data_IF_929234724854
#
_entry.id   IF_929234724854
#
_cell.length_a   1.000
_cell.length_b   1.000
_cell.length_c   1.000
_cell.angle_alpha   90.00
_cell.angle_beta   90.00
_cell.angle_gamma   90.00
#
_symmetry.space_group_name_H-M   'P 1'
#
loop_
_entity.id
_entity.type
_entity.pdbx_description
1 polymer ?
#
# COMPACT_ATOMS: atom_id res chain seq x y z
N UNK A 1 -17.15 30.18 -27.33
CA UNK A 1 -17.71 29.10 -28.28
C UNK A 1 -16.37 27.50 -28.63
N UNK A 2 -16.50 27.20 -27.52
CA UNK A 2 -15.33 26.18 -27.62
C UNK A 2 -15.62 25.41 -28.66
N UNK A 3 -14.74 24.56 -29.27
CA UNK A 3 -14.53 23.94 -30.58
C UNK A 3 -15.50 22.35 -30.95
N UNK A 4 -16.51 21.99 -31.40
CA UNK A 4 -17.30 21.14 -31.57
C UNK A 4 -16.83 19.88 -32.11
N UNK A 5 -15.33 20.08 -33.03
CA UNK A 5 -14.56 19.69 -33.82
C UNK A 5 -13.50 18.88 -32.70
N UNK A 6 -13.06 19.95 -31.75
CA UNK A 6 -12.23 18.93 -30.87
C UNK A 6 -12.94 17.96 -29.65
N UNK A 7 -14.38 18.21 -29.42
CA UNK A 7 -14.64 17.41 -28.51
C UNK A 7 -15.28 16.01 -29.29
N UNK A 8 -15.58 15.83 -30.94
CA UNK A 8 -15.78 14.99 -31.51
C UNK A 8 -14.14 14.20 -31.50
N UNK A 9 -13.07 14.37 -31.45
CA UNK A 9 -11.55 14.08 -31.34
C UNK A 9 -11.35 13.21 -30.25
N UNK A 10 -11.57 14.19 -29.37
CA UNK A 10 -11.58 13.02 -27.71
C UNK A 10 -12.56 11.90 -27.98
N UNK A 11 -13.80 12.27 -27.96
CA UNK A 11 -14.81 10.92 -27.81
C UNK A 11 -14.32 9.69 -28.80
N UNK A 12 -14.12 10.16 -30.18
CA UNK A 12 -13.42 9.24 -30.91
C UNK A 12 -12.39 8.26 -30.47
N UNK A 13 -11.36 9.18 -29.83
CA UNK A 13 -9.96 8.24 -29.31
C UNK A 13 -10.55 7.88 -27.73
N UNK A 14 -11.71 8.24 -27.63
CA UNK A 14 -11.94 7.59 -25.66
C UNK A 14 -12.72 6.42 -26.32
N UNK A 15 -13.45 6.01 -27.33
CA UNK A 15 -14.27 4.77 -27.56
C UNK A 15 -13.28 3.80 -28.35
N UNK A 16 -12.35 4.35 -28.81
CA UNK A 16 -11.08 3.68 -29.84
C UNK A 16 -10.63 3.17 -28.22
N UNK A 17 -9.95 3.41 -27.40
CA UNK A 17 -9.21 3.01 -26.50
C UNK A 17 -10.29 2.32 -25.45
N UNK A 18 -11.37 1.94 -25.66
CA UNK A 18 -12.10 0.78 -24.49
C UNK A 18 -12.65 -0.13 -25.93
N UNK A 19 -12.31 -0.14 -26.83
CA UNK A 19 -13.10 -1.11 -27.81
C UNK A 19 -14.42 -1.01 -28.02
N UNK A 20 -14.78 0.14 -27.76
CA UNK A 20 -16.34 0.48 -28.21
C UNK A 20 -16.59 0.79 -29.44
N UNK A 21 -17.84 0.24 -29.98
CA UNK A 21 -17.98 0.61 -31.41
C UNK A 21 -18.52 1.96 -31.85
N UNK A 22 -17.95 2.99 -32.83
CA UNK A 22 -18.31 3.87 -33.15
C UNK A 22 -19.97 4.37 -33.35
N UNK A 23 -20.61 3.29 -33.26
CA UNK A 23 -21.65 3.27 -34.25
C UNK A 23 -22.95 2.66 -33.00
N UNK A 24 -22.55 2.99 -31.65
CA UNK A 24 -22.87 2.86 -30.07
C UNK A 24 -23.60 3.86 -29.78
N UNK A 25 -24.70 3.92 -29.98
CA UNK A 25 -25.94 5.26 -29.48
C UNK A 25 -25.90 5.62 -28.38
N UNK A 26 -25.65 4.45 -26.96
CA UNK A 26 -25.75 4.19 -25.79
C UNK A 26 -25.09 4.95 -25.45
N UNK A 27 -22.81 4.67 -25.86
CA UNK A 27 -21.95 4.94 -25.44
C UNK A 27 -21.74 6.70 -25.95
N UNK A 28 -22.30 6.59 -27.20
CA UNK A 28 -22.06 8.36 -27.53
C UNK A 28 -22.87 9.36 -26.33
N UNK A 29 -23.86 8.58 -25.87
CA UNK A 29 -24.77 9.61 -24.59
C UNK A 29 -24.06 9.14 -23.14
N UNK A 30 -23.74 8.39 -22.99
CA UNK A 30 -23.10 8.05 -21.72
C UNK A 30 -21.92 8.93 -21.59
N UNK A 31 -20.96 9.01 -22.26
CA UNK A 31 -20.00 9.18 -22.70
C UNK A 31 -20.06 11.10 -21.82
N UNK A 32 -20.56 11.37 -22.85
CA UNK A 32 -20.85 13.29 -22.02
C UNK A 32 -21.79 13.41 -20.78
N UNK A 33 -22.59 12.43 -20.43
CA UNK A 33 -22.83 12.70 -19.17
C UNK A 33 -21.96 12.14 -17.96
N UNK A 34 -21.19 10.87 -18.16
CA UNK A 34 -19.79 11.09 -17.46
C UNK A 34 -19.01 12.17 -17.44
N UNK A 35 -18.82 12.84 -18.50
CA UNK A 35 -17.77 13.59 -18.58
C UNK A 35 -18.26 14.99 -18.05
N UNK A 36 -19.44 15.38 -18.13
CA UNK A 36 -20.23 16.41 -17.45
C UNK A 36 -20.65 16.51 -15.81
N UNK A 37 -21.12 15.10 -15.65
CA UNK A 37 -20.98 14.71 -14.21
C UNK A 37 -19.62 14.97 -13.35
N UNK A 38 -18.18 14.21 -14.03
CA UNK A 38 -17.37 14.62 -13.43
C UNK A 38 -16.77 15.62 -12.95
N UNK A 39 -17.22 16.53 -14.29
CA UNK A 39 -17.04 18.43 -14.65
C UNK A 39 -18.05 18.74 -13.28
N UNK A 40 -18.51 18.43 -13.24
CA UNK A 40 -19.52 19.25 -11.94
C UNK A 40 -19.43 18.38 -10.70
N UNK A 41 -19.28 17.02 -10.32
CA UNK A 41 -18.09 16.65 -9.12
C UNK A 41 -16.91 17.61 -9.03
N UNK A 42 -16.30 18.07 -9.59
CA UNK A 42 -15.02 18.50 -9.18
C UNK A 42 -14.87 20.19 -9.56
N UNK A 43 -16.07 21.07 -10.31
CA UNK A 43 -16.09 22.09 -10.28
C UNK A 43 -17.33 23.08 -9.73
N UNK A 44 -18.11 22.07 -8.85
CA UNK A 44 -19.02 22.91 -8.09
C UNK A 44 -18.54 22.85 -6.51
N UNK A 45 -18.87 23.96 -6.21
CA UNK A 45 -17.84 24.02 -4.80
C UNK A 45 -19.03 22.99 -3.51
N UNK A 46 -17.92 22.42 -2.73
CA UNK A 46 -18.19 21.39 -1.90
C UNK A 46 -19.22 22.11 -1.17
N UNK A 47 -20.78 21.24 -0.80
CA UNK A 47 -21.44 21.96 0.52
C UNK A 47 -21.16 22.48 1.59
N UNK A 48 -21.65 23.84 1.78
CA UNK A 48 -20.59 24.84 2.75
C UNK A 48 -20.73 23.82 4.34
N UNK A 49 -21.48 22.93 4.67
CA UNK A 49 -21.83 21.77 6.01
C UNK A 49 -20.54 20.97 5.46
N UNK A 50 -20.35 20.34 4.46
CA UNK A 50 -19.41 19.24 4.22
C UNK A 50 -17.89 20.05 4.13
N UNK A 51 -17.85 20.98 3.67
CA UNK A 51 -16.30 21.51 3.96
C UNK A 51 -16.42 22.25 5.36
N UNK A 52 -17.27 22.57 6.15
CA UNK A 52 -17.02 22.99 7.60
C UNK A 52 -16.40 21.20 8.14
N UNK A 53 -17.10 20.52 8.16
CA UNK A 53 -16.77 19.03 8.37
C UNK A 53 -15.49 18.58 8.28
N UNK A 54 -14.71 18.62 6.92
CA UNK A 54 -13.77 18.37 6.59
C UNK A 54 -12.51 19.43 7.05
N UNK A 55 -12.98 20.29 7.22
CA UNK A 55 -12.04 21.65 7.85
C UNK A 55 -11.74 21.21 9.28
N UNK A 56 -12.66 20.55 10.14
CA UNK A 56 -12.61 20.71 11.40
C UNK A 56 -12.11 18.96 11.39
N UNK A 57 -12.01 18.10 10.66
CA UNK A 57 -11.13 16.88 10.90
C UNK A 57 -9.41 17.51 10.55
N UNK A 58 -9.32 17.96 9.34
CA UNK A 58 -8.09 18.27 9.22
C UNK A 58 -7.08 19.11 10.35
N UNK A 59 -8.24 19.57 11.02
CA UNK A 59 -7.67 20.52 12.06
C UNK A 59 -7.22 19.73 13.25
N UNK A 60 -7.92 19.14 13.37
CA UNK A 60 -7.81 17.76 14.53
C UNK A 60 -6.48 16.96 13.92
N UNK A 61 -6.32 16.41 12.79
CA UNK A 61 -5.28 15.79 12.37
C UNK A 61 -4.29 16.74 12.11
N UNK A 62 -4.50 17.73 12.24
CA UNK A 62 -2.82 18.98 12.15
C UNK A 62 -2.37 18.70 13.16
N UNK A 63 -3.71 18.49 14.25
CA UNK A 63 -3.10 19.32 15.95
C UNK A 63 -2.14 17.50 16.07
N UNK A 64 -3.28 16.30 16.14
CA UNK A 64 -2.67 15.55 16.45
C UNK A 64 -1.16 14.52 15.68
N UNK A 65 -0.66 15.20 14.99
CA UNK A 65 0.61 15.17 14.20
C UNK A 65 1.68 16.12 14.63
N UNK A 66 0.89 17.53 15.09
CA UNK A 66 2.30 17.95 16.09
C UNK A 66 2.26 18.02 17.26
N UNK A 67 1.38 17.05 17.83
CA UNK A 67 1.50 16.38 19.35
C UNK A 67 2.35 15.22 18.85
N UNK A 68 2.36 14.01 18.13
CA UNK A 68 2.86 13.03 17.92
C UNK A 68 4.47 13.61 18.23
N UNK A 69 4.87 14.45 17.02
CA UNK A 69 5.88 15.08 16.66
C UNK A 69 6.71 15.92 18.18
N UNK A 70 5.77 16.30 18.49
CA UNK A 70 6.49 16.52 20.00
C UNK A 70 6.75 15.57 21.54
N UNK A 71 6.57 14.35 20.74
CA UNK A 71 6.71 12.76 21.63
C UNK A 71 6.63 11.78 21.01
N UNK A 72 7.92 11.84 20.49
CA UNK A 72 8.45 10.20 19.80
C UNK A 72 8.48 9.32 20.54
N UNK A 73 8.26 9.58 21.91
CA UNK A 73 7.70 8.05 23.03
C UNK A 73 6.40 7.31 22.71
N UNK A 74 5.72 8.09 21.65
CA UNK A 74 3.88 7.65 21.40
C UNK A 74 4.42 6.75 20.31
N UNK A 75 4.14 5.86 19.92
CA UNK A 75 3.60 4.87 19.08
C UNK A 75 2.11 4.64 18.54
N UNK A 76 2.03 4.58 17.19
CA UNK A 76 0.65 4.51 16.33
C UNK A 76 1.13 3.39 15.33
N UNK A 77 0.19 1.84 15.45
CA UNK A 77 0.46 1.25 14.88
C UNK A 77 -0.66 0.34 14.45
N UNK A 78 -1.23 0.20 12.61
CA UNK A 78 -2.10 -0.66 12.71
C UNK A 78 -1.70 -1.88 12.76
N UNK A 79 -2.64 -2.59 13.46
CA UNK A 79 -2.68 -4.29 13.70
C UNK A 79 -3.24 -4.88 12.41
N UNK A 80 -2.15 -5.57 12.40
CA UNK A 80 -2.47 -6.71 11.12
C UNK A 80 -3.60 -7.46 10.92
N UNK A 81 -4.13 -7.89 12.83
CA UNK A 81 -5.21 -9.09 12.40
C UNK A 81 -6.05 -8.17 12.78
N UNK A 82 -6.82 -7.12 12.17
CA UNK A 82 -8.33 -6.44 12.38
C UNK A 82 -8.43 -5.16 12.28
N UNK A 83 -9.47 -4.53 12.41
CA UNK A 83 -9.71 -3.12 12.24
C UNK A 83 -9.62 -2.55 12.97
N UNK A 84 -8.29 -2.06 13.64
CA UNK A 84 -7.91 -1.51 14.83
C UNK A 84 -6.31 -1.01 14.59
N UNK A 85 -6.43 0.04 15.45
CA UNK A 85 -4.74 0.80 15.86
C UNK A 85 -4.94 0.37 17.14
N UNK A 86 -3.41 -0.10 17.47
CA UNK A 86 -2.47 0.51 18.75
C UNK A 86 -2.25 1.86 18.89
N UNK A 87 -1.84 2.54 20.12
CA UNK A 87 -1.45 3.73 20.39
C UNK A 87 -1.11 3.73 21.94
N UNK A 88 0.45 3.61 21.75
CA UNK A 88 0.94 3.43 23.47
C UNK A 88 2.37 3.91 23.74
N UNK A 89 2.81 3.86 24.72
CA UNK A 89 4.24 4.30 24.83
C UNK A 89 5.32 3.10 23.96
N UNK A 90 6.02 3.69 23.79
CA UNK A 90 7.47 2.96 23.14
C UNK A 90 8.35 2.03 23.97
N UNK A 91 8.72 3.08 24.74
CA UNK A 91 9.38 1.89 26.03
C UNK A 91 8.51 0.89 26.56
N UNK A 92 7.48 1.00 26.69
CA UNK A 92 6.26 -0.45 26.90
C UNK A 92 6.62 -1.37 26.25
N UNK A 93 5.98 -1.15 24.81
CA UNK A 93 6.70 -2.07 23.45
C UNK A 93 7.90 -3.18 23.78
N UNK A 94 8.77 -1.73 23.81
CA UNK A 94 10.54 -2.84 24.52
C UNK A 94 10.16 -3.75 25.43
N UNK A 95 9.94 -3.24 26.15
CA UNK A 95 9.99 -4.04 27.85
C UNK A 95 9.20 -5.17 27.25
N UNK A 96 8.30 -5.03 27.03
CA UNK A 96 7.36 -6.58 26.50
C UNK A 96 8.25 -7.17 25.62
N UNK A 97 9.21 -7.00 24.40
CA UNK A 97 9.56 -7.14 23.41
C UNK A 97 10.91 -8.01 23.87
N UNK A 98 12.06 -7.43 24.77
CA UNK A 98 12.52 -8.00 25.40
C UNK A 98 12.24 -9.16 26.22
N UNK A 99 11.33 -9.02 27.29
CA UNK A 99 10.88 -10.14 27.92
C UNK A 99 10.02 -10.93 27.29
N UNK A 100 9.31 -11.13 25.93
CA UNK A 100 9.40 -12.09 25.33
C UNK A 100 10.30 -12.64 24.82
N UNK A 101 11.40 -12.04 24.41
CA UNK A 101 12.65 -12.16 24.07
C UNK A 101 13.33 -13.38 24.45
N UNK A 102 13.54 -12.70 25.74
CA UNK A 102 14.18 -13.35 26.84
C UNK A 102 13.40 -14.97 27.47
N UNK A 103 12.01 -15.08 27.00
CA UNK A 103 11.16 -16.15 27.74
C UNK A 103 11.06 -17.56 26.45
N UNK A 104 11.51 -16.74 25.21
CA UNK A 104 11.02 -17.79 24.49
C UNK A 104 12.41 -18.21 23.49
N UNK A 105 13.73 -17.66 23.52
CA UNK A 105 14.90 -17.52 22.78
C UNK A 105 14.46 -17.83 20.99
N UNK A 106 13.47 -17.27 20.80
CA UNK A 106 12.71 -17.39 19.70
C UNK A 106 13.10 -16.74 18.24
N UNK A 107 13.56 -15.51 18.62
CA UNK A 107 13.78 -13.79 17.95
C UNK A 107 15.11 -13.60 18.31
N UNK A 108 15.93 -13.26 17.31
CA UNK A 108 17.24 -12.77 17.54
C UNK A 108 17.06 -11.36 16.44
N UNK A 109 17.60 -10.38 17.38
CA UNK A 109 17.64 -8.28 16.36
C UNK A 109 18.71 -8.66 15.32
N UNK A 110 18.31 -8.39 14.22
CA UNK A 110 18.86 -8.35 12.96
C UNK A 110 19.94 -6.56 13.11
N UNK A 111 21.18 -6.56 13.67
CA UNK A 111 22.13 -5.50 14.70
C UNK A 111 22.82 -4.24 13.17
N UNK A 112 23.10 -5.59 12.30
CA UNK A 112 23.82 -4.86 11.10
C UNK A 112 23.86 -4.28 9.86
N UNK A 113 21.95 -4.25 9.89
CA UNK A 113 21.31 -3.79 8.86
C UNK A 113 21.40 -4.67 7.58
N UNK A 114 22.45 -5.81 7.38
CA UNK A 114 22.62 -6.82 6.60
C UNK A 114 21.15 -7.48 6.72
N UNK A 115 20.53 -8.57 5.75
CA UNK A 115 19.53 -9.51 5.71
C UNK A 115 20.17 -10.75 6.04
N UNK A 116 19.84 -11.28 7.06
CA UNK A 116 20.39 -12.70 7.88
C UNK A 116 20.30 -14.37 6.86
N UNK A 117 19.68 -13.94 6.07
CA UNK A 117 19.12 -14.62 5.03
C UNK A 117 19.99 -14.70 3.43
N UNK A 118 21.08 -13.51 3.49
CA UNK A 118 21.55 -13.18 1.96
C UNK A 118 22.19 -14.65 1.57
N UNK A 119 23.00 -15.01 2.53
CA UNK A 119 23.78 -16.23 2.27
C UNK A 119 22.90 -17.64 1.76
N UNK A 120 21.84 -17.71 2.43
CA UNK A 120 20.79 -18.77 1.84
C UNK A 120 20.26 -17.97 0.57
N UNK A 121 19.90 -16.88 0.51
CA UNK A 121 19.74 -16.42 -0.90
C UNK A 121 20.43 -17.12 -1.96
N UNK A 122 21.77 -16.42 -1.84
CA UNK A 122 22.61 -17.08 -2.47
C UNK A 122 23.16 -18.02 -2.77
N UNK A 123 23.42 -18.81 -1.87
CA UNK A 123 23.05 -20.53 -2.19
C UNK A 123 22.14 -21.04 -2.82
N UNK A 124 21.15 -20.57 -2.89
CA UNK A 124 19.44 -21.16 -3.47
C UNK A 124 19.44 -20.97 -4.76
N UNK A 125 20.20 -19.40 -5.20
CA UNK A 125 20.01 -19.28 -6.04
C UNK A 125 21.73 -20.05 -6.96
N UNK A 126 22.93 -20.10 -6.26
CA UNK A 126 23.42 -21.43 -6.84
C UNK A 126 23.23 -22.29 -7.45
N UNK A 127 22.43 -23.24 -6.66
CA UNK A 127 21.98 -24.61 -6.66
C UNK A 127 21.03 -24.17 -8.11
N UNK A 128 20.08 -23.41 -8.20
CA UNK A 128 19.18 -23.43 -9.29
C UNK A 128 19.85 -23.10 -10.54
N UNK A 129 20.84 -22.07 -10.30
CA UNK A 129 21.55 -22.25 -11.84
C UNK A 129 22.11 -23.33 -12.35
N UNK A 130 22.51 -24.22 -11.05
CA UNK A 130 23.11 -24.96 -11.39
C UNK A 130 22.43 -26.09 -12.04
N UNK A 131 21.29 -26.45 -11.95
CA UNK A 131 20.38 -27.39 -11.99
C UNK A 131 19.95 -27.18 -13.38
N UNK A 132 19.39 -25.67 -13.78
CA UNK A 132 19.83 -24.97 -14.86
C UNK A 132 20.51 -25.45 -16.01
N UNK A 133 21.64 -25.25 -15.67
CA UNK A 133 22.79 -25.23 -16.57
C UNK A 133 22.95 -26.43 -17.26
N UNK A 134 22.28 -27.67 -15.87
CA UNK A 134 22.43 -29.09 -16.49
C UNK A 134 21.14 -29.66 -17.22
N UNK A 135 20.33 -28.85 -17.29
CA UNK A 135 18.73 -29.12 -17.84
C UNK A 135 17.99 -29.99 -17.24
N UNK A 136 18.12 -30.04 -15.70
CA UNK A 136 17.62 -30.84 -14.99
C UNK A 136 16.32 -30.08 -14.56
N UNK A 137 16.30 -28.57 -14.54
CA UNK A 137 15.05 -27.41 -14.41
C UNK A 137 14.72 -26.29 -15.53
N UNK A 138 13.57 -26.62 -15.94
CA UNK A 138 13.40 -25.37 -17.15
C UNK A 138 13.77 -24.24 -16.86
N UNK A 139 14.17 -22.95 -17.32
CA UNK A 139 13.95 -21.35 -17.09
C UNK A 139 12.98 -21.05 -16.72
N UNK A 140 11.95 -21.26 -16.60
CA UNK A 140 10.07 -20.95 -16.20
C UNK A 140 10.25 -21.85 -14.88
N UNK A 141 11.10 -22.89 -14.20
CA UNK A 141 11.08 -23.68 -12.92
C UNK A 141 11.80 -22.95 -12.02
N UNK A 142 12.89 -22.61 -12.68
CA UNK A 142 13.99 -21.62 -11.91
C UNK A 142 13.24 -20.22 -11.26
N UNK A 143 12.69 -19.66 -12.47
CA UNK A 143 12.10 -18.33 -12.02
C UNK A 143 11.13 -18.18 -11.27
N UNK A 144 10.00 -19.60 -11.05
CA UNK A 144 9.24 -19.57 -10.11
C UNK A 144 9.94 -20.38 -8.53
N UNK A 145 10.98 -21.05 -8.61
CA UNK A 145 11.66 -21.17 -7.53
C UNK A 145 12.80 -20.44 -6.70
N UNK A 146 12.92 -19.17 -7.64
CA UNK A 146 13.68 -17.90 -7.07
C UNK A 146 12.88 -17.55 -5.91
N UNK A 147 13.74 -17.24 -4.94
CA UNK A 147 13.35 -16.20 -3.98
C UNK A 147 13.36 -15.06 -4.11
N UNK A 148 12.69 -13.78 -4.18
CA UNK A 148 12.98 -12.79 -4.30
C UNK A 148 12.82 -12.36 -2.44
N UNK A 149 13.78 -11.36 -3.22
CA UNK A 149 14.27 -11.08 -1.35
C UNK A 149 13.19 -9.80 -1.05
N UNK A 150 12.46 -9.48 -1.89
CA UNK A 150 11.49 -8.10 -1.65
C UNK A 150 10.40 -8.21 -1.33
N UNK A 151 10.01 -9.36 -1.28
CA UNK A 151 8.72 -10.24 -0.87
C UNK A 151 8.54 -11.14 0.40
N UNK A 152 9.94 -11.40 0.96
CA UNK A 152 10.56 -12.16 2.26
C UNK A 152 10.11 -11.14 3.08
N UNK A 153 8.96 -11.55 3.65
CA UNK A 153 9.21 -10.62 5.40
C UNK A 153 9.76 -11.70 6.44
N UNK A 154 10.14 -11.06 7.25
CA UNK A 154 10.96 -11.44 8.39
C UNK A 154 9.57 -11.31 9.44
N UNK A 155 9.34 -13.10 10.37
CA UNK A 155 8.86 -13.06 10.89
C UNK A 155 8.77 -11.28 12.42
N UNK A 156 7.68 -10.91 12.57
CA UNK A 156 7.72 -9.91 13.23
C UNK A 156 7.45 -9.55 14.40
N UNK A 157 7.75 -9.32 15.90
CA UNK A 157 7.63 -9.77 16.99
C UNK A 157 6.34 -8.77 17.13
N UNK A 158 5.22 -8.88 16.87
CA UNK A 158 4.28 -7.50 17.55
C UNK A 158 3.99 -8.55 19.19
N UNK A 159 4.47 -7.77 19.72
CA UNK A 159 3.86 -7.09 21.26
C UNK A 159 2.12 -7.24 21.15
N UNK A 160 1.22 -7.56 20.69
CA UNK A 160 -0.47 -7.76 20.98
C UNK A 160 -0.60 -7.05 22.40
N UNK A 161 -0.88 -5.83 22.21
CA UNK A 161 -1.39 -4.64 22.74
C UNK A 161 -2.62 -4.17 22.79
N UNK A 162 -3.49 -4.20 23.78
CA UNK A 162 -4.96 -4.07 24.02
C UNK A 162 -5.10 -2.68 22.58
N UNK A 163 -6.06 -3.78 21.57
CA UNK A 163 -6.59 -3.42 20.18
C UNK A 163 -7.64 -1.59 20.97
N UNK A 164 -7.14 -0.49 20.35
CA UNK A 164 -7.77 0.71 20.65
C UNK A 164 -8.73 0.51 19.38
N UNK A 165 -9.94 0.54 19.72
CA UNK A 165 -11.34 0.80 18.54
C UNK A 165 -11.53 1.87 18.49
#
# INVERSE_FOLDING_TARGET
MQNTTEYQTRLKNSLGDNQMSITDERAKQAFPELEQMIHDLYSRPLPAKLYRCARHEYRKVKRLQKLLHRRPDIIIRRVDEGEGFYFGNKSIIEYKTEEYMKNTEAYQEVTTGRCPLADIFRSTEAVLDYLDRKKVISKVQRDKLLLNVNTVEFAHLYTLSEVHK
#
